data_IF_444707419091
#
_entry.id   IF_444707419091
#
_cell.length_a   1.000
_cell.length_b   1.000
_cell.length_c   1.000
_cell.angle_alpha   90.00
_cell.angle_beta   90.00
_cell.angle_gamma   90.00
#
_symmetry.space_group_name_H-M   'P 1'
#
loop_
_entity.id
_entity.type
_entity.pdbx_description
1 polymer ?
#
# COMPACT_ATOMS: atom_id res chain seq x y z
N UNK A 1 17.01 19.35 15.53
CA UNK A 1 17.99 18.60 16.64
C UNK A 1 17.97 17.02 16.23
N UNK A 2 19.14 16.35 15.71
CA UNK A 2 18.87 15.08 15.54
C UNK A 2 19.23 14.29 16.91
N UNK A 3 18.13 13.26 16.62
CA UNK A 3 17.90 12.58 17.62
C UNK A 3 18.83 11.54 17.55
N UNK A 4 20.05 11.71 18.51
CA UNK A 4 20.87 10.69 18.94
C UNK A 4 20.48 9.68 19.96
N UNK A 5 20.19 8.97 18.85
CA UNK A 5 19.84 7.51 20.37
C UNK A 5 20.59 7.03 21.30
N UNK A 6 20.48 7.25 22.56
CA UNK A 6 21.64 6.83 23.86
C UNK A 6 21.97 5.19 23.55
N UNK A 7 21.41 4.33 23.03
CA UNK A 7 21.44 2.83 22.61
C UNK A 7 20.79 2.20 21.83
N UNK A 8 21.15 0.91 21.56
CA UNK A 8 20.39 0.37 20.42
C UNK A 8 19.00 -0.13 20.56
N UNK A 9 18.65 -0.54 21.72
CA UNK A 9 17.82 -0.88 22.05
C UNK A 9 16.66 0.11 21.75
N UNK A 10 17.03 1.57 22.66
CA UNK A 10 16.05 2.83 22.29
C UNK A 10 15.37 3.02 20.39
N UNK A 11 16.89 3.17 19.52
CA UNK A 11 16.40 2.82 18.54
C UNK A 11 15.67 2.02 17.33
N UNK A 12 15.76 0.35 18.23
CA UNK A 12 14.59 -0.52 17.47
C UNK A 12 13.35 -0.04 18.32
N UNK A 13 13.44 0.08 19.63
CA UNK A 13 12.06 0.33 20.33
C UNK A 13 11.22 1.88 19.12
N UNK A 14 12.29 2.79 18.91
CA UNK A 14 11.38 3.96 17.66
C UNK A 14 11.13 3.09 16.51
N UNK A 15 11.96 2.61 16.14
CA UNK A 15 11.66 2.18 14.71
C UNK A 15 10.40 1.32 14.42
N UNK A 16 10.22 0.55 16.23
CA UNK A 16 9.17 0.06 16.00
C UNK A 16 7.84 0.54 16.05
N UNK A 17 7.86 1.45 16.05
CA UNK A 17 6.43 1.99 15.89
C UNK A 17 5.73 2.93 15.10
N UNK A 18 4.73 3.06 15.11
CA UNK A 18 4.13 3.59 13.41
C UNK A 18 3.38 5.08 13.79
N UNK A 19 3.74 5.81 12.58
CA UNK A 19 2.90 7.26 12.47
C UNK A 19 1.58 7.31 13.08
N UNK A 20 1.28 7.28 14.30
CA UNK A 20 -0.35 7.18 14.13
C UNK A 20 -1.08 8.41 14.42
N UNK A 21 -2.27 8.80 14.09
CA UNK A 21 -3.27 9.87 14.01
C UNK A 21 -4.71 9.08 14.62
N UNK A 22 -4.68 9.96 16.11
CA UNK A 22 -5.94 9.23 16.56
C UNK A 22 -7.09 10.64 17.80
N UNK A 23 -7.57 10.08 18.57
CA UNK A 23 -8.23 10.52 19.50
C UNK A 23 -7.46 10.59 20.68
N UNK A 24 -6.83 11.09 21.33
CA UNK A 24 -6.00 11.63 22.90
C UNK A 24 -6.95 11.58 23.83
N UNK A 25 -6.94 10.75 24.69
CA UNK A 25 -7.68 11.39 26.14
C UNK A 25 -7.52 12.55 26.49
N UNK A 26 -6.51 13.28 26.06
CA UNK A 26 -6.16 14.69 27.06
C UNK A 26 -5.62 16.10 26.09
N UNK A 27 -5.63 15.44 24.85
CA UNK A 27 -4.88 15.91 23.52
C UNK A 27 -5.95 16.66 22.54
N UNK A 28 -7.08 15.51 22.48
CA UNK A 28 -8.09 15.78 21.57
C UNK A 28 -7.49 15.11 20.05
N UNK A 29 -7.92 15.39 19.22
CA UNK A 29 -6.97 14.29 17.52
C UNK A 29 -5.60 15.04 17.46
N UNK A 30 -4.92 14.15 17.26
CA UNK A 30 -2.99 14.31 17.27
C UNK A 30 -2.47 13.42 16.95
N UNK A 31 -1.45 13.82 16.64
CA UNK A 31 -0.39 12.77 16.04
C UNK A 31 0.26 12.01 17.43
N UNK A 32 0.53 10.62 17.37
CA UNK A 32 1.28 9.94 18.59
C UNK A 32 2.33 10.56 18.37
N UNK A 33 3.34 11.00 19.78
CA UNK A 33 4.56 11.38 20.26
C UNK A 33 5.57 9.88 20.26
N UNK A 34 4.49 9.04 20.92
CA UNK A 34 5.20 8.20 21.42
C UNK A 34 4.04 6.69 21.68
N UNK A 35 4.97 5.51 22.06
CA UNK A 35 4.42 3.88 21.61
C UNK A 35 3.08 4.03 22.35
N UNK A 36 3.48 4.83 24.12
CA UNK A 36 2.46 4.96 25.01
C UNK A 36 0.62 6.00 24.35
N UNK A 37 1.55 6.70 24.18
CA UNK A 37 -0.15 7.39 23.62
C UNK A 37 -0.41 7.22 22.12
N UNK A 38 0.21 6.32 21.16
CA UNK A 38 -0.42 5.45 20.22
C UNK A 38 -1.42 4.01 20.73
N UNK A 39 -0.94 3.87 21.97
CA UNK A 39 -1.74 2.50 22.55
C UNK A 39 -3.20 3.32 23.19
N UNK A 40 -3.06 4.02 23.41
CA UNK A 40 -3.98 5.35 24.37
C UNK A 40 -5.02 5.88 23.24
N UNK A 41 -4.59 6.39 22.00
CA UNK A 41 -5.59 6.69 21.03
C UNK A 41 -6.89 5.19 21.01
N UNK A 42 -6.58 4.49 21.31
CA UNK A 42 -7.94 3.19 21.09
C UNK A 42 -8.03 2.68 20.02
N UNK A 43 -8.93 1.82 18.94
CA UNK A 43 -9.56 1.30 18.34
C UNK A 43 -9.63 2.33 17.15
N UNK A 44 -9.77 3.45 17.05
CA UNK A 44 -9.91 4.47 15.62
C UNK A 44 -8.90 5.47 15.61
N UNK A 45 -7.62 4.63 16.30
CA UNK A 45 -6.31 5.38 15.90
C UNK A 45 -6.05 4.52 14.33
N UNK A 46 -5.60 5.67 13.65
CA UNK A 46 -5.09 5.33 12.01
C UNK A 46 -3.27 5.13 12.06
N UNK A 47 -2.58 4.06 11.47
CA UNK A 47 -1.63 4.33 11.27
C UNK A 47 -1.78 5.28 9.51
N UNK A 48 -0.87 5.96 9.60
CA UNK A 48 -1.05 7.12 8.29
C UNK A 48 0.06 6.53 7.75
N UNK A 49 0.90 6.39 7.88
CA UNK A 49 2.07 5.87 7.29
C UNK A 49 1.92 4.65 6.37
N UNK A 50 1.16 3.56 7.05
CA UNK A 50 0.80 2.47 6.60
C UNK A 50 -0.12 2.60 5.50
N UNK A 51 -1.30 3.65 5.68
CA UNK A 51 -2.40 4.16 4.80
C UNK A 51 -1.74 4.81 3.48
N UNK A 52 -0.72 5.59 3.72
CA UNK A 52 -0.14 6.25 2.83
C UNK A 52 0.48 5.96 1.73
N UNK A 53 1.43 4.67 2.59
CA UNK A 53 2.06 4.00 1.64
C UNK A 53 0.92 2.77 0.87
N UNK A 54 0.21 2.18 1.34
CA UNK A 54 -0.73 1.66 0.36
C UNK A 54 -1.57 2.03 -0.15
N UNK A 55 -1.70 3.41 -0.45
CA UNK A 55 -2.53 4.09 -1.18
C UNK A 55 -1.42 4.56 -2.58
N UNK A 56 -0.42 4.92 -2.15
CA UNK A 56 0.63 5.25 -2.39
C UNK A 56 1.35 4.10 -3.70
N UNK A 57 1.42 3.41 -2.85
CA UNK A 57 1.88 1.91 -4.02
C UNK A 57 0.52 1.47 -4.62
N UNK A 58 -0.24 1.33 -4.63
CA UNK A 58 -1.72 1.11 -5.69
C UNK A 58 -1.67 2.10 -6.50
N UNK A 59 -1.98 3.42 -5.91
CA UNK A 59 -2.12 4.59 -6.73
C UNK A 59 -1.40 4.26 -8.13
N UNK A 60 0.51 4.08 -7.81
CA UNK A 60 1.77 3.85 -8.22
C UNK A 60 1.50 2.63 -9.17
N UNK A 61 1.11 1.84 -9.10
CA UNK A 61 0.99 0.26 -9.78
C UNK A 61 -0.36 0.46 -11.02
N UNK A 62 -1.50 1.21 -10.41
CA UNK A 62 -2.13 1.47 -11.10
C UNK A 62 -2.03 2.30 -12.40
N UNK A 63 -1.27 3.84 -12.28
CA UNK A 63 -0.91 4.12 -12.69
C UNK A 63 0.62 3.95 -13.80
N UNK A 64 1.15 3.11 -13.62
CA UNK A 64 1.67 1.97 -14.57
C UNK A 64 1.13 1.62 -15.91
N UNK A 65 0.44 0.63 -15.09
CA UNK A 65 -0.79 -0.31 -15.92
C UNK A 65 -1.56 0.77 -16.80
N UNK A 66 -1.70 1.15 -16.08
CA UNK A 66 -2.38 2.44 -17.42
C UNK A 66 -1.94 3.41 -18.37
N UNK A 67 0.14 3.94 -18.09
CA UNK A 67 0.61 4.41 -18.88
C UNK A 67 1.05 3.09 -20.09
N UNK A 68 1.09 1.97 -19.55
CA UNK A 68 1.29 0.72 -20.58
C UNK A 68 -0.04 0.79 -21.46
N UNK A 69 -1.19 0.72 -20.76
CA UNK A 69 -2.08 0.48 -21.52
C UNK A 69 -2.50 1.36 -22.62
N UNK A 70 -2.10 2.75 -22.48
CA UNK A 70 -2.80 3.70 -23.35
C UNK A 70 -1.43 3.62 -24.23
N UNK A 71 -0.54 3.26 -24.32
CA UNK A 71 0.97 2.90 -24.84
C UNK A 71 1.03 1.51 -25.93
N UNK A 72 -0.24 0.59 -25.36
CA UNK A 72 -0.13 -0.31 -26.31
C UNK A 72 -0.62 -0.80 -27.52
N UNK A 73 0.30 -1.11 -28.34
CA UNK A 73 0.03 -1.69 -29.94
C UNK A 73 -0.37 -2.77 -30.37
N UNK A 74 -1.01 -3.18 -31.02
CA UNK A 74 -1.35 -4.54 -31.32
C UNK A 74 -0.22 -5.65 -32.39
N UNK A 75 1.03 -4.38 -32.69
CA UNK A 75 1.94 -4.92 -33.61
C UNK A 75 2.88 -5.90 -32.73
N UNK A 76 4.15 -5.46 -32.74
CA UNK A 76 5.37 -6.03 -32.16
C UNK A 76 5.44 -4.93 -30.69
N UNK A 77 5.32 -5.84 -29.47
CA UNK A 77 5.32 -5.48 -28.29
C UNK A 77 6.80 -4.71 -27.85
N UNK A 78 7.00 -3.62 -26.85
CA UNK A 78 7.90 -3.34 -26.35
C UNK A 78 8.17 -4.14 -25.29
N UNK A 79 9.43 -4.21 -24.63
CA UNK A 79 10.02 -5.44 -24.10
C UNK A 79 9.30 -5.26 -22.40
N UNK A 80 8.85 -4.02 -22.09
CA UNK A 80 7.91 -3.26 -21.00
C UNK A 80 6.30 -4.34 -21.12
N UNK A 81 5.98 -3.74 -22.63
CA UNK A 81 4.64 -4.30 -22.63
C UNK A 81 4.64 -5.59 -22.72
N UNK A 82 5.31 -6.05 -23.38
CA UNK A 82 5.11 -7.78 -23.38
C UNK A 82 4.98 -8.14 -21.35
N UNK A 83 6.03 -7.86 -20.98
CA UNK A 83 6.54 -8.33 -19.76
C UNK A 83 4.52 -7.97 -18.54
N UNK A 84 4.26 -6.95 -19.20
CA UNK A 84 2.64 -6.62 -18.74
C UNK A 84 2.07 -7.59 -18.84
N UNK A 85 1.63 -7.59 -20.42
CA UNK A 85 0.98 -8.45 -21.09
C UNK A 85 0.97 -10.37 -20.84
N UNK A 86 2.21 -10.45 -20.56
CA UNK A 86 2.19 -11.87 -19.50
C UNK A 86 1.47 -11.88 -18.10
N UNK A 87 1.98 -11.25 -17.28
CA UNK A 87 1.41 -10.38 -16.21
C UNK A 87 -0.01 -10.69 -16.37
N UNK A 88 -0.93 -10.16 -17.32
CA UNK A 88 -2.15 -10.21 -16.98
C UNK A 88 -3.13 -11.22 -17.61
N UNK A 89 -2.39 -11.87 -18.45
CA UNK A 89 -2.79 -13.44 -18.94
C UNK A 89 -2.57 -14.34 -17.78
N UNK A 90 -1.23 -14.06 -17.19
CA UNK A 90 -1.25 -15.37 -15.68
C UNK A 90 -2.66 -14.85 -15.17
N UNK A 91 -3.01 -13.58 -14.64
CA UNK A 91 -3.82 -13.62 -13.87
C UNK A 91 -5.76 -14.07 -14.28
N UNK A 92 -5.52 -13.50 -16.12
CA UNK A 92 -6.65 -14.40 -16.45
C UNK A 92 -6.92 -15.60 -16.26
N UNK A 93 -5.64 -16.40 -16.70
CA UNK A 93 -5.57 -17.93 -16.67
C UNK A 93 -5.73 -18.29 -15.04
N UNK A 94 -5.57 -17.62 -13.75
CA UNK A 94 -6.17 -17.80 -12.17
C UNK A 94 -7.21 -18.04 -12.45
N UNK A 95 -7.59 -16.38 -12.33
CA UNK A 95 -9.27 -16.23 -12.75
C UNK A 95 -10.39 -16.97 -13.19
N UNK A 96 -10.04 -17.59 -14.51
CA UNK A 96 -10.67 -18.55 -15.04
C UNK A 96 -10.84 -20.02 -14.39
N UNK A 97 -9.39 -19.97 -13.87
CA UNK A 97 -9.05 -21.59 -12.90
C UNK A 97 -9.89 -21.59 -11.58
N UNK A 98 -10.20 -20.75 -11.33
CA UNK A 98 -10.70 -20.01 -9.93
C UNK A 98 -12.57 -20.20 -10.00
N UNK A 99 -12.38 -19.30 -11.12
CA UNK A 99 -14.04 -18.93 -11.13
C UNK A 99 -14.80 -19.99 -12.37
N UNK A 100 -14.75 -20.90 -12.05
CA UNK A 100 -15.44 -22.19 -13.43
C UNK A 100 -17.01 -21.77 -14.13
N UNK A 101 -17.75 -20.33 -13.61
CA UNK A 101 -19.12 -20.00 -14.02
C UNK A 101 -18.97 -18.90 -14.73
N UNK A 102 -19.27 -18.81 -15.88
CA UNK A 102 -19.27 -18.18 -17.22
C UNK A 102 -20.25 -17.05 -17.12
N UNK A 103 -20.17 -16.06 -16.77
CA UNK A 103 -21.55 -14.76 -16.79
C UNK A 103 -21.35 -13.77 -18.07
N UNK A 104 -22.92 -14.28 -18.75
CA UNK A 104 -22.36 -13.34 -20.13
C UNK A 104 -22.73 -11.49 -19.88
N UNK A 105 -21.85 -11.03 -19.10
CA UNK A 105 -22.02 -9.85 -18.76
C UNK A 105 -20.63 -8.93 -18.56
N UNK A 106 -19.35 -10.26 -18.95
CA UNK A 106 -18.03 -9.88 -18.76
C UNK A 106 -17.06 -10.54 -19.56
N UNK A 107 -17.71 -11.73 -20.72
CA UNK A 107 -17.32 -12.26 -21.90
C UNK A 107 -18.46 -12.39 -22.90
#
# INVERSE_FOLDING_TARGET
MATEFATSDEYIAHHLTNLTWGLHPENGWSFAQSAEQASEMGFLAVHVDSVGWSFGLGSFACLVVWSVARKATAGVPTGFQNALEMLVDFMDDLARGIFTHSNSFIA
#
